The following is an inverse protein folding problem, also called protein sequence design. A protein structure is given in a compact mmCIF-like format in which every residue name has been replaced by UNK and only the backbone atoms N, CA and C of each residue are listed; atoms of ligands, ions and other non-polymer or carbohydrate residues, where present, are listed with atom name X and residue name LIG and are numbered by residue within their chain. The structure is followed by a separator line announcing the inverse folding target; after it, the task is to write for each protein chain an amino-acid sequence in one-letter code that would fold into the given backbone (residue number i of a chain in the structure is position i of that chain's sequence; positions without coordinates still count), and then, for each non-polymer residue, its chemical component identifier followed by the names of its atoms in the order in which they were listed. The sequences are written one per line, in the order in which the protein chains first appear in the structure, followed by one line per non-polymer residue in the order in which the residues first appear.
data_IF_088951935241
#
_entry.id   IF_088951935241
#
_cell.length_a   1.000
_cell.length_b   1.000
_cell.length_c   1.000
_cell.angle_alpha   90.00
_cell.angle_beta   90.00
_cell.angle_gamma   90.00
#
_symmetry.space_group_name_H-M   'P 1'
#
loop_
_entity.id
_entity.type
_entity.pdbx_description
1 polymer ?
#
# COMPACT_ATOMS: atom_id res chain seq x y z
N UNK A 1 -31.46 -0.04 -3.13
CA UNK A 1 -31.47 1.20 -4.47
C UNK A 1 -31.79 2.47 -3.16
N UNK A 2 -30.37 2.98 -3.78
CA UNK A 2 -29.84 3.77 -3.25
C UNK A 2 -30.72 5.01 -4.02
N UNK A 3 -30.78 6.22 -3.30
CA UNK A 3 -31.74 7.49 -4.01
C UNK A 3 -30.79 8.16 -4.21
N UNK A 4 -31.37 8.78 -5.59
CA UNK A 4 -30.15 9.92 -5.87
C UNK A 4 -30.08 11.29 -5.18
N UNK A 5 -30.08 11.44 -3.93
CA UNK A 5 -29.78 12.21 -3.02
C UNK A 5 -28.69 11.85 -2.44
N UNK A 6 -28.26 10.43 -2.34
CA UNK A 6 -26.98 9.79 -2.06
C UNK A 6 -25.62 10.71 -2.86
N UNK A 7 -25.69 10.73 -3.67
CA UNK A 7 -24.81 11.16 -4.95
C UNK A 7 -23.99 12.33 -4.96
N UNK A 8 -25.19 13.02 -4.26
CA UNK A 8 -24.15 14.66 -3.83
C UNK A 8 -23.55 14.59 -3.00
N UNK A 9 -21.95 15.11 -3.64
CA UNK A 9 -20.92 15.18 -2.70
C UNK A 9 -20.93 16.38 -2.87
N UNK A 10 -20.75 16.73 -0.90
CA UNK A 10 -20.98 18.28 -0.68
C UNK A 10 -19.49 18.88 -0.55
N UNK A 11 -18.92 19.97 -1.28
CA UNK A 11 -17.98 20.43 -1.96
C UNK A 11 -18.18 21.93 -1.57
N UNK A 12 -17.02 22.42 -0.71
CA UNK A 12 -16.99 23.88 -0.03
C UNK A 12 -17.16 24.43 -1.27
N UNK A 13 -17.50 25.63 -1.46
CA UNK A 13 -18.08 26.80 -2.62
C UNK A 13 -16.78 27.26 -3.57
N UNK A 14 -15.47 27.35 -3.19
CA UNK A 14 -14.45 27.99 -3.61
C UNK A 14 -13.66 26.65 -4.04
N UNK A 15 -13.83 25.33 -3.19
CA UNK A 15 -13.16 24.72 -4.19
C UNK A 15 -13.89 23.79 -5.52
N UNK A 16 -15.49 23.77 -5.09
CA UNK A 16 -16.09 24.00 -6.50
C UNK A 16 -15.80 24.70 -7.55
N UNK A 17 -15.35 26.03 -7.31
CA UNK A 17 -15.40 26.83 -8.30
C UNK A 17 -13.95 26.57 -8.88
N UNK A 18 -12.61 26.83 -8.32
CA UNK A 18 -11.31 25.97 -8.23
C UNK A 18 -11.74 25.25 -9.19
N UNK A 19 -12.15 23.69 -8.91
CA UNK A 19 -12.71 22.73 -10.09
C UNK A 19 -12.82 22.73 -11.10
N UNK A 20 -14.10 23.88 -11.14
CA UNK A 20 -14.93 24.49 -12.53
C UNK A 20 -13.70 24.94 -13.22
N UNK A 21 -12.93 26.12 -12.75
CA UNK A 21 -11.90 26.98 -13.27
C UNK A 21 -10.76 25.96 -13.79
N UNK A 22 -10.39 24.81 -13.51
CA UNK A 22 -9.52 23.58 -14.19
C UNK A 22 -10.11 22.87 -14.93
N UNK A 23 -11.61 22.53 -14.86
CA UNK A 23 -12.47 22.16 -15.65
C UNK A 23 -12.14 22.83 -17.25
N UNK A 24 -12.85 24.27 -17.32
CA UNK A 24 -12.64 24.98 -18.08
C UNK A 24 -11.16 25.25 -19.08
N UNK A 25 -10.43 24.64 -17.85
CA UNK A 25 -8.94 25.35 -18.60
C UNK A 25 -8.54 23.76 -19.45
N UNK A 26 -8.56 22.63 -18.82
CA UNK A 26 -8.50 21.72 -19.56
C UNK A 26 -9.92 20.34 -19.61
N UNK A 27 -10.56 21.38 -21.24
CA UNK A 27 -11.72 20.91 -21.33
C UNK A 27 -11.65 19.35 -22.25
N UNK A 28 -10.12 18.92 -22.50
CA UNK A 28 -10.16 17.58 -23.55
C UNK A 28 -10.06 16.44 -22.89
N UNK A 29 -10.45 16.39 -21.26
CA UNK A 29 -10.52 15.38 -20.65
C UNK A 29 -12.06 15.34 -20.24
N UNK A 30 -13.08 16.30 -20.84
CA UNK A 30 -14.09 15.48 -20.70
C UNK A 30 -15.36 15.81 -19.95
N UNK A 31 -14.47 16.47 -18.63
CA UNK A 31 -15.68 16.72 -17.32
C UNK A 31 -16.90 17.49 -17.71
N UNK A 32 -18.06 17.08 -17.42
CA UNK A 32 -19.06 18.02 -17.76
C UNK A 32 -19.31 19.17 -16.61
N UNK A 33 -18.88 18.81 -15.41
CA UNK A 33 -18.58 19.92 -14.19
C UNK A 33 -17.83 19.16 -12.54
N UNK A 34 -18.00 20.18 -12.01
CA UNK A 34 -17.10 19.45 -10.66
C UNK A 34 -17.55 17.91 -10.08
N UNK A 35 -18.78 18.00 -9.98
CA UNK A 35 -19.63 16.51 -9.47
C UNK A 35 -18.69 15.22 -9.70
N UNK A 36 -18.83 15.70 -11.29
CA UNK A 36 -17.91 14.72 -11.83
C UNK A 36 -16.37 14.41 -12.33
N UNK A 37 -15.92 15.37 -11.57
CA UNK A 37 -14.38 15.73 -11.72
C UNK A 37 -14.08 15.00 -10.68
N UNK A 38 -14.89 15.32 -9.26
CA UNK A 38 -14.79 14.85 -8.00
C UNK A 38 -14.93 12.97 -7.96
N UNK A 39 -16.24 12.86 -8.07
CA UNK A 39 -16.35 10.95 -8.23
C UNK A 39 -15.46 10.24 -9.45
N UNK A 40 -14.47 10.89 -10.33
CA UNK A 40 -13.78 9.87 -10.89
C UNK A 40 -12.65 10.30 -10.21
N UNK A 41 -11.82 11.57 -9.81
CA UNK A 41 -10.53 11.49 -8.80
C UNK A 41 -11.06 10.65 -7.51
N UNK A 42 -11.94 10.61 -7.12
CA UNK A 42 -12.38 9.73 -6.35
C UNK A 42 -12.37 7.98 -6.19
N UNK A 43 -12.90 7.70 -7.33
CA UNK A 43 -12.93 6.23 -7.92
C UNK A 43 -11.52 6.27 -8.37
N UNK A 44 -10.78 6.76 -9.54
CA UNK A 44 -9.21 6.36 -9.39
C UNK A 44 -8.34 6.60 -8.17
N UNK A 45 -8.35 7.19 -7.34
CA UNK A 45 -7.95 7.16 -5.70
C UNK A 45 -8.04 5.77 -5.30
N UNK A 46 -9.53 5.46 -4.96
CA UNK A 46 -9.90 4.30 -4.41
C UNK A 46 -9.11 2.94 -5.58
N UNK A 47 -9.13 2.87 -6.35
CA UNK A 47 -8.47 2.25 -7.54
C UNK A 47 -7.39 1.79 -7.07
N UNK A 48 -6.28 3.07 -6.96
CA UNK A 48 -5.04 3.24 -6.76
C UNK A 48 -4.66 2.94 -5.15
N UNK A 49 -5.24 2.56 -4.13
CA UNK A 49 -5.58 2.20 -2.95
C UNK A 49 -5.77 1.13 -3.01
N UNK A 50 -6.71 0.43 -3.73
CA UNK A 50 -7.18 -1.56 -4.59
C UNK A 50 -5.49 -2.06 -4.91
N UNK A 51 -5.54 -1.38 -5.70
CA UNK A 51 -4.19 -2.13 -6.69
C UNK A 51 -2.66 -1.84 -5.52
N UNK A 52 -2.88 -0.72 -4.29
CA UNK A 52 -1.03 -0.63 -3.89
C UNK A 52 -1.51 -1.74 -2.42
N UNK A 53 -2.92 -2.14 -2.23
CA UNK A 53 -3.00 -3.14 -1.57
C UNK A 53 -2.99 -4.63 -1.51
N UNK A 54 -3.56 -4.79 -3.06
CA UNK A 54 -3.14 -5.72 -3.62
C UNK A 54 -1.75 -6.11 -3.67
N UNK A 55 -0.86 -5.25 -3.98
CA UNK A 55 0.82 -5.38 -4.04
C UNK A 55 1.01 -6.02 -3.21
N UNK A 56 1.48 -4.84 -2.33
CA UNK A 56 1.15 -5.02 -0.29
C UNK A 56 1.25 -6.55 -0.34
N UNK A 57 -0.15 -7.00 -0.50
CA UNK A 57 -0.27 -8.40 0.18
C UNK A 57 0.48 -9.63 -1.15
N UNK A 58 0.63 -9.16 -2.08
CA UNK A 58 1.64 -10.00 -2.64
C UNK A 58 3.13 -10.18 -1.78
N UNK A 59 3.87 -8.71 -1.97
CA UNK A 59 4.73 -8.42 -1.11
C UNK A 59 5.15 -9.30 0.20
N UNK A 60 4.12 -9.33 1.08
CA UNK A 60 3.41 -10.40 2.39
C UNK A 60 3.89 -11.34 2.41
N UNK A 61 3.59 -11.95 0.74
CA UNK A 61 2.91 -14.12 0.94
C UNK A 61 4.61 -13.94 0.53
N UNK A 62 5.22 -13.09 -0.35
CA UNK A 62 6.70 -13.71 -0.55
C UNK A 62 7.86 -13.09 0.25
N UNK A 63 7.60 -12.13 1.58
CA UNK A 63 8.65 -11.76 2.16
C UNK A 63 9.41 -12.90 3.12
N UNK A 64 8.52 -14.05 3.96
CA UNK A 64 9.86 -15.22 4.08
C UNK A 64 10.58 -15.46 3.34
N UNK A 65 10.31 -15.79 2.44
CA UNK A 65 11.40 -16.92 1.29
C UNK A 65 12.60 -15.26 1.03
N UNK A 66 12.13 -14.32 0.70
CA UNK A 66 13.02 -13.09 0.51
C UNK A 66 13.93 -13.07 1.65
N UNK A 67 13.49 -12.93 2.26
CA UNK A 67 14.10 -12.65 4.26
C UNK A 67 15.34 -13.74 4.01
N UNK A 68 14.89 -14.90 3.95
CA UNK A 68 15.58 -16.36 3.84
C UNK A 68 16.94 -16.11 2.48
N UNK A 69 16.40 -15.81 1.77
CA UNK A 69 17.61 -15.46 0.70
C UNK A 69 18.95 -14.59 1.18
N UNK A 70 17.88 -13.22 1.06
CA UNK A 70 18.83 -12.71 1.89
C UNK A 70 19.78 -12.37 2.88
N UNK A 71 19.68 -13.16 3.89
CA UNK A 71 20.07 -13.34 4.92
C UNK A 71 20.70 -15.25 5.17
N UNK A 72 20.71 -15.48 4.00
CA UNK A 72 21.38 -16.74 4.03
C UNK A 72 23.08 -16.93 4.19
N UNK A 73 23.16 -15.82 3.43
CA UNK A 73 25.09 -15.70 2.92
C UNK A 73 25.84 -14.75 4.56
N UNK A 74 24.63 -14.14 4.97
CA UNK A 74 25.15 -13.36 6.57
C UNK A 74 24.83 -14.23 7.83
N UNK A 75 23.80 -15.10 7.69
CA UNK A 75 23.75 -15.97 9.30
C UNK A 75 24.48 -17.06 9.06
N UNK A 76 24.04 -18.37 7.44
CA UNK A 76 24.11 -19.40 7.45
C UNK A 76 22.56 -19.61 6.83
N UNK A 77 22.74 -21.18 6.19
CA UNK A 77 21.08 -21.94 5.62
C UNK A 77 20.31 -22.19 7.44
N UNK A 78 20.90 -22.99 7.68
CA UNK A 78 19.80 -22.76 8.96
C UNK A 78 19.22 -22.32 9.85
N UNK A 79 19.56 -20.80 10.03
CA UNK A 79 19.40 -19.97 10.66
C UNK A 79 18.47 -18.69 9.82
N UNK A 80 18.81 -18.64 9.16
CA UNK A 80 18.14 -18.16 7.76
C UNK A 80 16.59 -18.79 7.47
N UNK A 81 16.95 -20.16 7.75
CA UNK A 81 15.40 -20.65 7.30
C UNK A 81 14.61 -21.11 8.35
N UNK A 82 15.11 -21.38 9.84
CA UNK A 82 14.29 -20.68 11.01
C UNK A 82 13.61 -19.59 11.09
N UNK A 83 14.32 -18.54 10.87
CA UNK A 83 13.70 -17.00 10.80
C UNK A 83 12.64 -17.32 9.74
N UNK A 84 12.94 -17.26 8.27
CA UNK A 84 11.86 -17.56 7.46
C UNK A 84 10.70 -18.47 7.81
N UNK A 85 10.62 -19.73 8.39
CA UNK A 85 9.42 -20.50 8.95
C UNK A 85 8.81 -19.41 9.78
N UNK A 86 9.45 -18.41 11.06
CA UNK A 86 9.01 -17.89 11.76
C UNK A 86 7.85 -17.02 11.86
N UNK A 87 8.46 -16.53 10.80
CA UNK A 87 8.37 -15.29 9.78
C UNK A 87 7.04 -15.91 8.76
N UNK A 88 6.82 -17.11 8.20
CA UNK A 88 6.18 -17.70 7.66
C UNK A 88 4.62 -17.82 8.95
N UNK A 89 4.90 -18.41 10.11
CA UNK A 89 4.19 -18.26 11.05
C UNK A 89 3.39 -17.18 11.29
N UNK A 90 3.42 -16.22 11.33
CA UNK A 90 2.74 -14.97 11.34
C UNK A 90 1.31 -14.79 10.87
N UNK A 91 0.44 -14.72 11.40
CA UNK A 91 -1.16 -14.67 11.28
C UNK A 91 -1.45 -13.36 11.27
N UNK A 92 -1.02 -12.54 10.32
CA UNK A 92 -1.83 -10.99 10.50
C UNK A 92 -2.60 -10.98 9.40
N UNK A 93 -3.68 -10.56 9.50
CA UNK A 93 -4.67 -10.36 8.17
C UNK A 93 -4.36 -8.57 7.16
N UNK A 94 -3.94 -7.90 8.24
CA UNK A 94 -3.16 -6.44 7.78
C UNK A 94 -1.64 -6.58 7.36
N UNK A 95 -1.58 -5.99 6.11
CA UNK A 95 -0.51 -6.01 6.34
C UNK A 95 0.79 -5.42 6.73
N UNK A 96 -0.08 -4.16 7.09
CA UNK A 96 1.31 -3.17 8.03
C UNK A 96 1.51 -3.95 9.56
N UNK A 97 0.41 -4.49 10.09
CA UNK A 97 0.84 -5.16 11.29
C UNK A 97 1.56 -6.81 10.92
N UNK A 98 1.32 -7.35 10.32
CA UNK A 98 2.37 -8.41 9.46
C UNK A 98 3.66 -7.94 9.67
N UNK A 99 4.04 -6.86 8.55
CA UNK A 99 5.52 -6.09 8.52
C UNK A 99 5.82 -5.78 9.70
N UNK A 100 5.31 -4.83 10.80
CA UNK A 100 5.81 -4.78 11.91
C UNK A 100 5.86 -5.98 13.01
N UNK A 101 5.23 -6.87 12.82
CA UNK A 101 5.77 -8.43 13.75
C UNK A 101 7.06 -9.05 12.73
N UNK A 102 7.16 -8.49 11.03
CA UNK A 102 8.53 -8.95 10.82
C UNK A 102 9.53 -8.18 11.34
N UNK A 103 9.80 -7.20 11.30
CA UNK A 103 10.34 -6.22 12.22
C UNK A 103 10.74 -7.02 13.38
N UNK A 104 9.78 -6.81 14.39
CA UNK A 104 10.16 -7.34 14.98
C UNK A 104 10.96 -8.60 15.76
N UNK A 105 10.65 -9.32 14.24
CA UNK A 105 11.48 -10.93 14.70
C UNK A 105 13.17 -10.66 14.21
N UNK A 106 12.98 -9.77 13.05
CA UNK A 106 14.33 -9.02 12.75
C UNK A 106 15.35 -8.33 13.44
N UNK A 107 14.68 -7.67 14.31
CA UNK A 107 15.30 -6.81 15.06
C UNK A 107 15.77 -7.59 16.10
N UNK A 108 15.48 -8.63 16.78
CA UNK A 108 16.17 -9.70 17.53
C UNK A 108 17.07 -10.66 17.10
N UNK A 109 17.38 -10.52 15.93
CA UNK A 109 18.84 -11.13 15.16
C UNK A 109 19.86 -9.87 14.45
N UNK A 110 19.44 -8.74 13.69
CA UNK A 110 20.27 -7.56 13.15
C UNK A 110 19.83 -6.48 13.27
N UNK A 111 19.29 -6.25 14.47
CA UNK A 111 19.17 -4.75 15.18
C UNK A 111 18.02 -4.01 14.42
N UNK A 112 17.35 -3.16 15.14
CA UNK A 112 16.15 -2.08 14.94
C UNK A 112 16.98 -1.54 13.25
N UNK A 113 17.97 -0.98 12.86
CA UNK A 113 18.26 -0.22 11.55
C UNK A 113 18.01 -1.26 10.23
N UNK A 114 18.82 -2.06 10.71
CA UNK A 114 18.90 -3.05 9.64
C UNK A 114 17.33 -3.75 9.72
N UNK A 115 16.54 -4.39 10.34
CA UNK A 115 15.54 -4.68 10.01
C UNK A 115 14.42 -3.76 9.50
N UNK A 116 14.41 -2.69 9.60
CA UNK A 116 13.67 -1.63 9.35
C UNK A 116 13.71 -1.25 7.89
N UNK A 117 15.38 -1.31 7.31
CA UNK A 117 16.02 -0.92 6.24
C UNK A 117 15.17 -2.27 5.14
N UNK A 118 15.17 -3.36 5.97
CA UNK A 118 15.57 -4.85 5.20
C UNK A 118 13.61 -4.63 4.72
N UNK A 119 12.77 -4.39 5.86
CA UNK A 119 11.30 -4.63 5.22
C UNK A 119 11.23 -3.50 4.39
N UNK A 120 11.73 -2.64 4.51
CA UNK A 120 11.36 -1.44 3.39
C UNK A 120 11.50 -1.82 2.37
N UNK A 121 12.99 -2.01 2.14
CA UNK A 121 13.42 -2.64 0.39
C UNK A 121 12.79 -3.66 0.17
N UNK A 122 11.89 -4.71 0.92
CA UNK A 122 11.11 -5.73 0.54
C UNK A 122 9.49 -5.60 0.30
N UNK A 123 9.50 -4.03 0.54
CA UNK A 123 7.84 -3.44 -0.10
C UNK A 123 8.17 -2.44 -1.16
N UNK A 124 9.51 -2.54 -1.21
CA UNK A 124 9.56 -1.51 -2.52
C UNK A 124 9.98 -2.69 -4.37
N UNK A 125 10.43 -3.96 -3.86
CA UNK A 125 10.74 -4.74 -5.13
C UNK A 125 8.99 -4.57 -6.04
N UNK A 126 8.40 -4.59 -6.22
CA UNK A 126 7.35 -4.20 -6.96
C UNK A 126 6.77 -3.29 -7.72
N UNK A 127 7.60 -2.24 -7.84
CA UNK A 127 7.42 -1.54 -9.24
C UNK A 127 8.10 -1.67 -10.81
#
# INVERSE_FOLDING_TARGET
MGSEEDKMVRVPKEMYEAINDVIKRYPYYGWKGPSEFVRDAIRRYLKEINEREIVLRKAVKKMPNKIEEMLRDFMGEEEAQILSERIFRIREDEPEEYVNKVVDILKGRIGQNLAELLARKLLEVEK
#
